data_IF_057106936457
#
_entry.id   IF_057106936457
#
_cell.length_a   1.000
_cell.length_b   1.000
_cell.length_c   1.000
_cell.angle_alpha   90.00
_cell.angle_beta   90.00
_cell.angle_gamma   90.00
#
_symmetry.space_group_name_H-M   'P 1'
#
loop_
_entity.id
_entity.type
_entity.pdbx_description
1 polymer ?
#
# COMPACT_ATOMS: atom_id res chain seq x y z
N UNK A 1 79.15 13.02 -9.68
CA UNK A 1 78.09 12.63 -8.92
C UNK A 1 77.10 13.86 -8.84
N UNK A 2 76.86 14.80 -9.52
CA UNK A 2 76.33 16.35 -9.63
C UNK A 2 75.88 17.07 -10.48
N UNK A 3 75.64 16.51 -11.72
CA UNK A 3 74.98 17.23 -12.72
C UNK A 3 73.61 16.45 -13.20
N UNK A 4 73.23 15.29 -12.72
CA UNK A 4 71.73 14.96 -12.47
C UNK A 4 71.44 15.79 -11.76
N UNK A 5 71.64 16.06 -10.69
CA UNK A 5 70.56 16.53 -9.70
C UNK A 5 70.23 17.81 -9.91
N UNK A 6 71.10 18.65 -10.58
CA UNK A 6 70.56 20.13 -11.37
C UNK A 6 69.30 19.94 -11.78
N UNK A 7 69.61 19.37 -12.90
CA UNK A 7 68.81 19.09 -13.86
C UNK A 7 67.25 18.48 -13.70
N UNK A 8 67.10 17.47 -12.32
CA UNK A 8 65.68 17.24 -12.10
C UNK A 8 65.63 18.50 -11.15
N UNK A 9 66.09 19.15 -10.28
CA UNK A 9 65.37 20.42 -9.80
C UNK A 9 65.07 21.41 -10.55
N UNK A 10 65.00 21.65 -11.73
CA UNK A 10 64.92 22.19 -12.97
C UNK A 10 63.54 22.37 -13.35
N UNK A 11 63.67 20.86 -14.10
CA UNK A 11 62.47 20.05 -14.73
C UNK A 11 61.12 19.81 -13.07
N UNK A 12 61.57 19.46 -12.03
CA UNK A 12 60.45 19.78 -10.69
C UNK A 12 60.20 20.62 -10.41
N UNK A 13 60.96 22.39 -10.64
CA UNK A 13 60.77 23.60 -10.15
C UNK A 13 59.03 23.94 -11.67
N UNK A 14 59.39 23.26 -12.68
CA UNK A 14 58.57 24.05 -13.98
C UNK A 14 56.93 23.03 -13.93
N UNK A 15 57.58 21.59 -13.84
CA UNK A 15 56.29 21.13 -14.11
C UNK A 15 55.70 20.71 -12.97
N UNK A 16 56.07 20.71 -11.78
CA UNK A 16 54.97 20.52 -10.28
C UNK A 16 54.15 21.61 -9.94
N UNK A 17 54.48 22.82 -10.63
CA UNK A 17 53.16 24.00 -10.37
C UNK A 17 51.81 23.49 -11.57
N UNK A 18 52.36 23.28 -12.37
CA UNK A 18 51.64 23.05 -14.01
C UNK A 18 50.93 21.69 -13.57
N UNK A 19 51.18 20.72 -12.96
CA UNK A 19 50.24 19.78 -12.51
C UNK A 19 49.49 20.32 -11.34
N UNK A 20 49.91 20.64 -10.02
CA UNK A 20 48.97 21.77 -9.01
C UNK A 20 47.76 22.57 -9.93
N UNK A 21 48.02 23.18 -11.06
CA UNK A 21 46.86 23.94 -11.25
C UNK A 21 46.23 23.25 -12.61
N UNK A 22 46.30 21.81 -13.03
CA UNK A 22 45.74 21.25 -13.80
C UNK A 22 44.63 20.14 -13.13
N UNK A 23 45.01 19.52 -11.67
CA UNK A 23 43.98 18.95 -11.21
C UNK A 23 42.94 19.24 -10.45
N UNK A 24 42.99 20.14 -10.00
CA UNK A 24 41.53 20.69 -9.63
C UNK A 24 40.40 21.07 -10.70
N UNK A 25 40.44 21.48 -12.12
CA UNK A 25 39.57 21.47 -13.28
C UNK A 25 39.36 19.88 -13.53
N UNK A 26 40.24 19.15 -13.76
CA UNK A 26 39.72 17.73 -14.04
C UNK A 26 39.17 16.65 -13.00
N UNK A 27 39.39 17.26 -11.60
CA UNK A 27 38.68 16.64 -10.31
C UNK A 27 37.13 17.26 -10.99
N UNK A 28 37.18 18.66 -11.25
CA UNK A 28 35.36 19.11 -11.08
C UNK A 28 35.06 18.24 -12.00
N UNK A 29 35.50 18.46 -12.81
CA UNK A 29 35.08 17.29 -14.46
C UNK A 29 34.18 16.04 -14.40
N UNK A 30 35.49 15.33 -13.38
CA UNK A 30 34.49 14.21 -13.01
C UNK A 30 33.68 13.87 -11.78
N UNK A 31 33.77 14.65 -11.22
CA UNK A 31 32.92 15.19 -10.32
C UNK A 31 31.22 15.42 -11.08
N UNK A 32 31.02 16.40 -11.98
CA UNK A 32 30.30 17.02 -12.80
C UNK A 32 29.83 15.71 -13.31
N UNK A 33 30.42 15.11 -14.35
CA UNK A 33 30.14 13.63 -14.74
C UNK A 33 29.23 12.65 -13.78
N UNK A 34 30.22 12.33 -12.89
CA UNK A 34 30.04 11.70 -11.98
C UNK A 34 28.29 11.98 -11.37
N UNK A 35 27.87 13.44 -11.18
CA UNK A 35 26.69 13.59 -11.10
C UNK A 35 25.82 13.44 -11.84
N UNK A 36 26.30 13.62 -12.99
CA UNK A 36 25.21 13.72 -13.86
C UNK A 36 24.80 12.25 -14.53
N UNK A 37 25.71 11.54 -14.23
CA UNK A 37 25.25 10.07 -14.65
C UNK A 37 24.90 9.42 -13.21
N UNK A 38 25.00 10.00 -12.32
CA UNK A 38 23.87 10.14 -10.98
C UNK A 38 22.59 10.73 -10.83
N UNK A 39 22.36 11.23 -11.60
CA UNK A 39 21.45 12.13 -11.75
C UNK A 39 19.96 11.38 -12.55
N UNK A 40 19.78 10.19 -12.58
CA UNK A 40 18.73 9.37 -12.91
C UNK A 40 18.09 8.57 -11.22
N UNK A 41 18.95 9.44 -10.40
CA UNK A 41 18.16 8.79 -8.89
C UNK A 41 17.62 9.58 -7.71
N UNK A 42 17.90 11.34 -8.53
CA UNK A 42 17.37 12.58 -7.61
C UNK A 42 16.69 12.93 -8.54
N UNK A 43 15.74 12.85 -9.40
CA UNK A 43 14.52 13.27 -9.64
C UNK A 43 13.84 14.14 -8.78
N UNK A 44 13.84 15.18 -8.63
CA UNK A 44 12.45 15.83 -7.91
C UNK A 44 11.57 15.30 -8.00
N UNK A 45 10.46 15.02 -6.99
CA UNK A 45 9.43 13.93 -7.45
C UNK A 45 8.32 15.43 -8.34
N UNK A 46 8.81 16.39 -8.77
CA UNK A 46 8.36 17.28 -9.72
C UNK A 46 7.03 16.34 -10.90
N UNK A 47 5.77 16.61 -10.73
CA UNK A 47 4.86 15.92 -12.12
C UNK A 47 4.76 14.18 -11.19
N UNK A 48 4.72 13.79 -10.25
CA UNK A 48 3.54 13.09 -9.99
C UNK A 48 2.28 14.27 -10.60
N UNK A 49 2.17 14.34 -12.22
CA UNK A 49 1.00 14.80 -12.13
C UNK A 49 0.22 13.93 -11.10
N UNK A 50 -0.56 14.05 -10.39
CA UNK A 50 -2.01 14.08 -9.72
C UNK A 50 -2.73 13.56 -11.02
N UNK A 51 -2.64 12.41 -11.47
CA UNK A 51 -3.75 11.72 -12.29
C UNK A 51 -5.16 12.19 -11.10
N UNK A 52 -4.93 13.33 -10.79
CA UNK A 52 -6.59 13.50 -10.88
C UNK A 52 -6.77 12.69 -12.38
N UNK A 53 -7.17 11.55 -12.03
CA UNK A 53 -8.31 10.83 -12.49
C UNK A 53 -9.38 12.09 -12.46
N UNK A 54 -10.20 12.75 -13.47
CA UNK A 54 -11.23 13.61 -12.78
C UNK A 54 -12.28 12.75 -12.71
N UNK A 55 -12.34 12.42 -10.88
CA UNK A 55 -13.60 11.44 -10.48
C UNK A 55 -14.53 11.73 -11.73
N UNK A 56 -14.68 10.48 -12.10
CA UNK A 56 -15.98 10.38 -13.21
C UNK A 56 -16.87 11.24 -12.55
N UNK A 57 -17.66 12.51 -13.47
CA UNK A 57 -19.45 12.70 -12.73
C UNK A 57 -20.20 11.67 -12.69
N UNK A 58 -19.59 10.63 -11.99
CA UNK A 58 -20.90 9.79 -11.05
C UNK A 58 -21.41 11.00 -11.28
N UNK A 59 -22.78 10.80 -11.78
CA UNK A 59 -23.99 11.03 -10.95
C UNK A 59 -24.02 11.11 -9.39
N UNK A 60 -23.67 11.94 -8.46
CA UNK A 60 -23.72 11.24 -7.24
C UNK A 60 -25.34 10.54 -7.16
N UNK A 61 -25.40 9.15 -6.72
CA UNK A 61 -26.96 9.13 -6.39
C UNK A 61 -27.31 9.47 -5.58
N UNK A 62 -27.89 10.33 -4.79
CA UNK A 62 -28.06 11.04 -3.61
C UNK A 62 -28.40 10.17 -2.28
N UNK A 63 -28.69 8.39 -3.19
CA UNK A 63 -28.69 7.42 -2.07
C UNK A 63 -27.10 6.60 -2.05
N UNK A 64 -26.06 7.71 -1.64
CA UNK A 64 -25.23 7.03 -0.52
C UNK A 64 -25.58 6.95 0.28
N UNK A 65 -26.70 5.83 1.44
CA UNK A 65 -27.03 5.42 1.97
C UNK A 65 -25.63 5.71 3.39
N UNK A 66 -25.92 6.65 3.95
CA UNK A 66 -25.25 6.92 5.14
C UNK A 66 -25.74 5.78 6.32
N UNK A 67 -24.93 4.81 6.41
CA UNK A 67 -24.67 3.96 7.11
C UNK A 67 -25.24 4.50 8.77
N UNK A 68 -26.36 4.10 9.23
CA UNK A 68 -26.87 4.90 10.77
C UNK A 68 -26.01 3.24 11.57
N UNK A 69 -25.56 4.00 11.99
CA UNK A 69 -24.44 3.20 12.86
C UNK A 69 -25.25 3.06 14.39
N UNK A 70 -26.13 3.85 14.67
CA UNK A 70 -27.12 3.69 15.73
C UNK A 70 -28.44 2.69 15.69
N UNK A 71 -28.32 2.89 14.33
CA UNK A 71 -29.72 1.72 13.88
C UNK A 71 -28.87 0.53 14.16
N UNK A 72 -29.63 -0.79 14.83
CA UNK A 72 -28.74 -1.73 14.63
C UNK A 72 -29.62 -2.58 15.98
N UNK A 73 -29.42 -4.00 16.71
CA UNK A 73 -29.33 -4.90 17.27
C UNK A 73 -28.13 -5.76 18.35
N UNK A 74 -28.67 -5.57 19.69
CA UNK A 74 -27.28 -6.55 20.42
C UNK A 74 -27.50 -7.78 20.26
N UNK A 75 -26.14 -8.60 19.69
CA UNK A 75 -26.52 -9.76 19.65
C UNK A 75 -25.50 -10.28 20.52
N UNK A 76 -25.71 -11.58 21.07
CA UNK A 76 -24.79 -12.81 21.72
C UNK A 76 -23.56 -12.96 21.04
N UNK A 77 -22.16 -12.76 21.31
CA UNK A 77 -20.77 -13.11 20.91
C UNK A 77 -20.32 -13.78 21.19
N UNK A 78 -19.92 -15.27 21.31
CA UNK A 78 -19.28 -16.30 22.21
C UNK A 78 -17.51 -16.16 21.73
N UNK A 79 -17.03 -15.41 20.75
CA UNK A 79 -15.78 -15.28 20.50
C UNK A 79 -15.15 -14.79 21.68
N UNK A 80 -13.95 -15.04 21.93
CA UNK A 80 -12.66 -14.46 22.89
C UNK A 80 -13.35 -12.78 22.55
N UNK A 81 -13.32 -12.15 23.98
CA UNK A 81 -13.57 -10.60 24.01
C UNK A 81 -12.34 -10.27 23.63
N UNK A 82 -12.66 -8.86 22.59
CA UNK A 82 -11.24 -8.11 21.81
C UNK A 82 -10.18 -7.38 23.47
N UNK A 83 -10.42 -7.05 24.24
CA UNK A 83 -10.21 -6.87 25.44
C UNK A 83 -10.02 -7.72 26.68
N UNK A 84 -8.75 -7.88 27.71
CA UNK A 84 -8.34 -8.66 27.99
C UNK A 84 -8.39 -7.35 29.35
N UNK A 85 -8.68 -7.41 30.12
CA UNK A 85 -8.45 -5.97 31.72
C UNK A 85 -7.12 -6.27 31.85
N UNK A 86 -6.68 -7.20 31.54
CA UNK A 86 -4.85 -7.60 31.94
C UNK A 86 -4.64 -7.10 30.51
N UNK A 87 -4.27 -6.96 29.02
CA UNK A 87 -3.52 -6.49 28.32
C UNK A 87 -3.69 -5.41 27.67
N UNK A 88 -4.24 -4.73 28.29
CA UNK A 88 -4.40 -2.96 28.15
C UNK A 88 -4.35 -2.21 29.18
N UNK A 89 -3.87 -0.87 29.28
CA UNK A 89 -3.96 0.23 30.04
C UNK A 89 -5.45 0.77 30.51
N UNK A 90 -6.67 0.19 31.33
CA UNK A 90 -7.51 0.56 31.42
C UNK A 90 -7.51 1.22 32.45
N UNK A 91 -8.29 2.79 32.51
CA UNK A 91 -8.27 3.49 33.91
C UNK A 91 -8.75 2.63 35.04
N UNK A 92 -8.40 2.57 36.24
CA UNK A 92 -8.69 1.73 37.36
C UNK A 92 -10.08 1.94 37.66
N UNK A 93 -10.81 3.64 37.62
CA UNK A 93 -11.78 3.77 37.74
C UNK A 93 -13.22 2.88 36.53
N UNK A 94 -12.73 2.56 35.47
CA UNK A 94 -13.04 1.53 34.30
C UNK A 94 -12.76 0.59 34.38
N UNK A 95 -11.96 0.00 35.40
CA UNK A 95 -11.87 -1.64 35.17
C UNK A 95 -12.98 -2.53 36.14
N UNK A 96 -13.55 -2.56 35.03
CA UNK A 96 -15.12 -3.30 36.47
C UNK A 96 -14.71 -4.76 36.68
N UNK A 97 -14.04 -5.09 36.07
CA UNK A 97 -13.28 -6.69 36.55
C UNK A 97 -12.61 -6.37 37.74
N UNK A 98 -11.78 -5.38 37.56
CA UNK A 98 -10.93 -5.17 38.58
C UNK A 98 -11.56 -4.50 40.18
N UNK A 99 -12.37 -3.82 39.79
CA UNK A 99 -13.23 -3.40 40.82
C UNK A 99 -14.33 -3.96 41.75
N UNK A 100 -14.13 -5.21 40.78
CA UNK A 100 -15.20 -6.72 41.52
C UNK A 100 -16.67 -6.49 41.07
N UNK A 101 -17.04 -6.50 39.70
CA UNK A 101 -18.15 -6.40 39.04
C UNK A 101 -18.06 -8.13 39.01
N UNK A 102 -19.41 -8.83 39.58
CA UNK A 102 -18.72 -10.45 39.13
C UNK A 102 -19.72 -11.05 38.03
N UNK A 103 -20.54 -10.20 37.32
CA UNK A 103 -21.22 -10.78 36.30
C UNK A 103 -20.27 -10.21 34.88
N UNK A 104 -19.53 -11.55 34.11
CA UNK A 104 -19.10 -10.90 32.81
C UNK A 104 -19.52 -11.26 31.73
N UNK A 105 -21.16 -11.18 31.30
CA UNK A 105 -21.93 -11.44 30.55
C UNK A 105 -21.97 -10.34 29.79
N UNK A 106 -21.91 -8.87 29.76
CA UNK A 106 -21.50 -7.55 29.68
C UNK A 106 -20.74 -7.51 28.46
N UNK A 107 -19.55 -8.86 28.27
CA UNK A 107 -18.39 -8.27 27.25
C UNK A 107 -18.87 -9.40 26.05
N UNK A 108 -20.03 -10.37 26.58
CA UNK A 108 -20.47 -11.31 25.46
C UNK A 108 -21.31 -10.24 24.52
N UNK A 109 -21.58 -9.45 24.80
CA UNK A 109 -22.42 -8.69 23.54
C UNK A 109 -21.74 -8.11 22.06
N UNK A 110 -22.05 -7.85 21.34
CA UNK A 110 -22.06 -7.11 20.20
C UNK A 110 -22.75 -6.39 19.68
N UNK A 111 -22.58 -5.13 19.07
CA UNK A 111 -23.50 -4.09 17.96
C UNK A 111 -23.66 -4.80 16.90
N UNK A 112 -24.82 -5.07 16.24
CA UNK A 112 -24.87 -5.60 14.96
C UNK A 112 -25.59 -4.22 13.97
N UNK A 113 -24.94 -3.28 13.56
CA UNK A 113 -25.69 -2.66 12.27
C UNK A 113 -26.88 -3.57 11.35
N UNK A 114 -28.06 -3.09 10.98
CA UNK A 114 -28.97 -3.36 10.44
C UNK A 114 -28.51 -4.30 8.92
N UNK A 115 -27.63 -3.09 8.08
CA UNK A 115 -27.16 -3.20 7.13
C UNK A 115 -26.14 -3.84 6.50
N UNK A 116 -26.24 -4.80 5.77
CA UNK A 116 -24.50 -5.33 5.67
C UNK A 116 -24.60 -5.38 4.48
N UNK A 117 -25.26 -5.34 3.67
CA UNK A 117 -24.76 -4.89 2.19
C UNK A 117 -24.37 -3.38 1.64
N UNK A 118 -24.44 -2.86 2.60
CA UNK A 118 -23.66 -0.65 2.91
C UNK A 118 -22.24 -1.05 3.81
N UNK A 119 -21.62 -2.11 4.20
CA UNK A 119 -20.63 -2.14 4.50
C UNK A 119 -20.95 -2.52 6.39
N UNK A 120 -21.98 -3.22 6.80
CA UNK A 120 -21.72 -4.14 8.14
C UNK A 120 -21.28 -5.25 7.61
N UNK A 121 -21.43 -5.79 8.94
CA UNK A 121 -20.55 -7.25 8.93
C UNK A 121 -21.37 -8.37 8.41
N UNK A 122 -20.61 -9.43 7.53
CA UNK A 122 -21.35 -10.52 7.24
C UNK A 122 -21.60 -11.74 8.22
N UNK A 123 -22.63 -12.09 8.50
CA UNK A 123 -23.03 -13.43 9.21
C UNK A 123 -22.25 -14.59 8.26
N UNK A 124 -22.28 -14.83 7.51
CA UNK A 124 -21.89 -16.11 6.54
C UNK A 124 -20.02 -16.50 7.01
N UNK A 125 -20.14 -17.52 7.58
CA UNK A 125 -18.70 -17.59 7.76
C UNK A 125 -17.97 -18.77 6.70
N UNK A 126 -19.22 -18.89 5.79
CA UNK A 126 -18.65 -20.38 4.94
C UNK A 126 -18.86 -19.68 3.43
N UNK A 127 -17.24 -19.83 2.69
CA UNK A 127 -17.41 -19.51 1.38
C UNK A 127 -19.27 -19.77 0.60
N UNK A 128 -18.92 -18.99 -0.13
CA UNK A 128 -20.67 -19.11 -1.00
C UNK A 128 -20.51 -19.86 -2.15
N UNK A 129 -21.47 -20.62 -2.31
CA UNK A 129 -21.13 -21.80 -3.01
C UNK A 129 -21.33 -21.25 -4.86
N UNK A 130 -20.50 -22.40 -5.85
CA UNK A 130 -20.17 -21.57 -7.04
C UNK A 130 -20.97 -21.17 -7.82
N UNK A 131 -22.65 -21.42 -7.95
CA UNK A 131 -23.71 -20.63 -8.48
C UNK A 131 -24.65 -19.27 -7.58
N UNK A 132 -23.79 -19.31 -6.35
CA UNK A 132 -24.59 -18.29 -5.38
C UNK A 132 -24.44 -17.36 -5.16
N UNK A 133 -23.04 -16.67 -6.11
CA UNK A 133 -22.60 -15.56 -6.19
C UNK A 133 -21.97 -15.29 -7.49
N UNK A 134 -22.56 -14.30 -8.22
CA UNK A 134 -22.14 -14.18 -9.40
C UNK A 134 -21.38 -12.94 -9.81
N UNK A 135 -20.17 -12.93 -10.76
CA UNK A 135 -19.71 -11.66 -10.88
C UNK A 135 -20.31 -10.66 -12.27
N UNK A 136 -20.59 -9.54 -11.60
CA UNK A 136 -21.44 -8.88 -11.85
C UNK A 136 -21.34 -7.00 -11.99
N UNK A 137 -21.71 -6.16 -12.60
CA UNK A 137 -21.66 -4.67 -12.25
C UNK A 137 -19.92 -4.42 -12.94
N UNK A 138 -19.58 -3.45 -11.56
CA UNK A 138 -18.41 -2.67 -12.01
C UNK A 138 -16.74 -3.94 -11.58
N UNK A 139 -17.73 -5.39 -10.93
CA UNK A 139 -16.10 -5.64 -10.81
C UNK A 139 -16.13 -6.76 -12.09
N UNK A 140 -17.26 -6.88 -12.38
CA UNK A 140 -17.43 -7.74 -14.06
C UNK A 140 -16.56 -7.12 -15.04
N UNK A 141 -16.90 -5.63 -15.27
CA UNK A 141 -16.58 -4.35 -15.73
C UNK A 141 -14.55 -4.22 -15.83
N UNK A 142 -14.27 -4.03 -14.39
CA UNK A 142 -12.97 -4.53 -14.30
C UNK A 142 -12.07 -5.40 -14.78
N UNK A 143 -12.91 -6.43 -14.16
CA UNK A 143 -12.14 -7.66 -14.79
C UNK A 143 -12.08 -7.94 -16.45
N UNK A 144 -12.75 -7.49 -17.18
CA UNK A 144 -12.38 -7.55 -18.83
C UNK A 144 -11.71 -6.38 -18.84
N UNK A 145 -11.59 -5.24 -18.76
CA UNK A 145 -10.41 -4.88 -18.81
C UNK A 145 -8.90 -5.61 -18.19
N UNK A 146 -8.98 -6.09 -17.32
CA UNK A 146 -7.71 -6.85 -16.78
C UNK A 146 -7.01 -7.87 -17.54
N UNK A 147 -8.47 -8.64 -17.90
CA UNK A 147 -8.25 -9.61 -19.10
C UNK A 147 -7.73 -9.47 -20.34
N UNK A 148 -8.13 -7.98 -20.73
CA UNK A 148 -8.04 -7.16 -22.16
C UNK A 148 -6.41 -7.37 -21.93
N UNK A 149 -5.48 -6.16 -20.88
CA UNK A 149 -4.35 -5.83 -20.24
C UNK A 149 -3.42 -6.78 -20.30
N UNK A 150 -4.16 -8.35 -19.83
CA UNK A 150 -3.22 -9.22 -19.76
C UNK A 150 -2.90 -9.87 -21.21
N UNK A 151 -3.80 -10.12 -22.44
CA UNK A 151 -3.43 -10.35 -23.49
C UNK A 151 -2.66 -9.57 -24.34
N UNK A 152 -3.00 -7.91 -23.91
CA UNK A 152 -1.72 -7.48 -24.66
C UNK A 152 -0.45 -7.56 -24.27
N UNK A 153 -0.47 -8.00 -22.77
CA UNK A 153 1.18 -7.92 -22.22
C UNK A 153 1.89 -9.36 -22.52
N UNK A 154 0.58 -10.12 -22.60
CA UNK A 154 1.48 -11.67 -23.38
C UNK A 154 1.95 -11.87 -24.73
N UNK A 155 0.99 -11.01 -25.96
CA UNK A 155 1.64 -10.91 -27.26
C UNK A 155 2.86 -9.95 -27.40
N UNK A 156 2.90 -9.23 -26.47
CA UNK A 156 4.63 -8.11 -26.22
C UNK A 156 5.48 -9.28 -25.33
N UNK A 157 4.99 -9.62 -24.70
CA UNK A 157 6.27 -10.61 -23.69
C UNK A 157 6.81 -11.98 -24.95
N UNK A 158 5.62 -12.25 -25.48
CA UNK A 158 6.16 -13.35 -26.98
C UNK A 158 6.81 -12.68 -27.71
N UNK A 159 6.70 -11.49 -28.31
CA UNK A 159 7.86 -10.63 -29.23
C UNK A 159 9.30 -10.58 -28.44
N UNK A 160 9.33 -10.26 -27.34
CA UNK A 160 10.40 -10.52 -26.44
C UNK A 160 11.13 -11.57 -26.26
N UNK A 161 10.35 -12.76 -26.65
CA UNK A 161 10.88 -14.19 -26.01
C UNK A 161 10.79 -14.73 -24.59
N UNK A 162 9.65 -13.69 -23.98
CA UNK A 162 9.49 -14.09 -22.90
C UNK A 162 8.43 -14.49 -22.68
N UNK A 163 8.00 -15.85 -21.69
CA UNK A 163 6.87 -16.50 -20.89
C UNK A 163 6.15 -16.23 -19.66
N UNK A 164 5.13 -15.89 -20.21
CA UNK A 164 4.50 -15.62 -18.49
C UNK A 164 3.07 -16.23 -18.10
N UNK A 165 2.64 -16.60 -17.01
CA UNK A 165 1.08 -16.61 -16.68
C UNK A 165 0.81 -16.00 -15.53
N UNK A 166 -0.91 -15.97 -15.24
CA UNK A 166 -1.15 -15.53 -14.33
C UNK A 166 -2.37 -16.65 -13.67
N UNK A 167 -2.12 -16.52 -12.30
CA UNK A 167 -3.07 -17.29 -11.43
C UNK A 167 -4.49 -16.28 -11.42
N UNK A 168 -5.72 -16.42 -12.14
CA UNK A 168 -6.75 -16.07 -11.98
C UNK A 168 -7.28 -16.28 -10.36
N UNK A 169 -6.92 -15.91 -9.50
CA UNK A 169 -8.20 -15.84 -8.35
C UNK A 169 -9.22 -15.53 -8.07
N UNK A 170 -9.78 -14.37 -9.47
CA UNK A 170 -11.17 -13.98 -9.57
C UNK A 170 -12.66 -14.57 -8.53
N UNK A 171 -12.49 -15.77 -8.79
CA UNK A 171 -13.46 -16.48 -8.55
C UNK A 171 -13.62 -17.11 -7.19
N UNK A 172 -11.86 -17.16 -6.11
CA UNK A 172 -12.30 -17.85 -5.15
C UNK A 172 -12.64 -16.24 -4.66
N UNK A 173 -11.56 -14.87 -5.10
CA UNK A 173 -11.72 -14.33 -3.92
C UNK A 173 -13.15 -13.80 -4.12
N UNK A 174 -13.94 -13.96 -5.01
CA UNK A 174 -15.61 -13.48 -5.13
C UNK A 174 -16.32 -14.22 -4.29
N UNK A 175 -16.19 -15.35 -3.97
CA UNK A 175 -16.56 -16.67 -3.24
C UNK A 175 -16.35 -16.28 -1.80
N UNK A 176 -15.67 -15.10 -1.36
CA UNK A 176 -14.95 -14.86 0.23
C UNK A 176 -15.84 -13.82 0.39
N UNK A 177 -16.79 -14.56 1.33
CA UNK A 177 -17.83 -13.52 2.15
C UNK A 177 -17.15 -12.19 3.39
N UNK A 178 -15.69 -12.53 3.25
CA UNK A 178 -14.96 -11.97 4.77
C UNK A 178 -14.12 -11.22 4.07
N UNK A 179 -13.83 -11.38 2.36
CA UNK A 179 -12.84 -10.31 1.72
C UNK A 179 -13.45 -8.69 1.47
N UNK A 180 -14.66 -8.78 2.26
CA UNK A 180 -15.20 -7.40 2.06
C UNK A 180 -14.44 -6.08 3.27
N UNK A 181 -14.22 -4.99 2.72
CA UNK A 181 -13.50 -4.01 3.73
C UNK A 181 -14.53 -3.77 4.71
N UNK A 182 -14.39 -4.29 6.04
CA UNK A 182 -15.40 -4.14 7.54
C UNK A 182 -14.58 -2.50 8.05
N UNK A 183 -15.22 -2.79 9.09
CA UNK A 183 -14.51 -1.22 10.42
C UNK A 183 -13.11 -1.30 10.44
N UNK A 184 -12.28 -1.91 9.71
CA UNK A 184 -10.98 -1.74 10.24
C UNK A 184 -10.46 -1.25 9.27
N UNK A 185 -10.72 -0.71 7.94
CA UNK A 185 -10.37 -0.56 7.10
C UNK A 185 -9.52 1.26 7.49
N UNK A 186 -10.46 1.50 8.54
CA UNK A 186 -10.19 2.89 8.80
C UNK A 186 -9.65 2.87 10.35
N UNK A 187 -8.32 3.50 10.63
CA UNK A 187 -7.62 3.88 11.95
C UNK A 187 -8.58 4.14 13.17
N UNK A 188 -9.95 4.93 13.08
CA UNK A 188 -10.65 5.20 13.70
C UNK A 188 -12.16 5.21 13.26
N UNK A 189 -12.92 3.71 13.68
CA UNK A 189 -14.28 3.80 12.97
C UNK A 189 -15.20 4.92 14.12
#
# INVERSE_FOLDING_TARGET
>A
MTSTNRFKDKLIKIFVPSIFYALPPISLIFLFFYFHSFAPFFTPFTHHSSLYVSKPKEKENPNWNTCDYSNGTWIHDNRTHLYNGTTCKIKESQNCIFNGRLNSSYLHWRWKPSDWDKGGTCSKNEPYGNEEKKLEGVDAHIRSIQIEELKNSKRKAKELGLNFEVLDITKLALLRPDGHVGAYMNPFP
#
